data_IF_999526958657
#
_entry.id   IF_999526958657
#
_cell.length_a   1.000
_cell.length_b   1.000
_cell.length_c   1.000
_cell.angle_alpha   90.00
_cell.angle_beta   90.00
_cell.angle_gamma   90.00
#
_symmetry.space_group_name_H-M   'P 1'
#
loop_
_entity.id
_entity.type
_entity.pdbx_description
1 polymer ?
#
# COMPACT_ATOMS: atom_id res chain seq x y z
N UNK A 1 -16.87 -65.44 6.21
CA UNK A 1 -15.95 -64.29 6.93
C UNK A 1 -15.90 -63.27 6.27
N UNK A 2 -16.18 -61.97 7.40
CA UNK A 2 -16.78 -61.14 6.77
C UNK A 2 -16.12 -59.81 5.74
N UNK A 3 -17.08 -59.14 5.24
CA UNK A 3 -16.48 -57.03 5.24
C UNK A 3 -15.60 -57.14 3.87
N UNK A 4 -15.16 -55.83 3.32
CA UNK A 4 -15.85 -54.91 3.04
C UNK A 4 -15.91 -54.01 2.02
N UNK A 5 -17.10 -53.08 1.11
CA UNK A 5 -16.39 -52.74 0.02
C UNK A 5 -15.31 -51.49 0.26
N UNK A 6 -14.66 -51.68 -0.64
CA UNK A 6 -13.60 -50.09 -0.75
C UNK A 6 -13.96 -48.79 -1.27
N UNK A 7 -14.23 -47.80 -0.75
CA UNK A 7 -15.36 -46.83 -0.87
C UNK A 7 -13.67 -46.00 -1.94
N UNK A 8 -14.44 -45.35 -2.72
CA UNK A 8 -14.38 -43.93 -3.66
C UNK A 8 -13.39 -43.08 -2.43
N UNK A 9 -11.55 -42.48 -2.26
CA UNK A 9 -11.59 -41.38 -1.16
C UNK A 9 -11.04 -40.73 -2.23
N UNK A 10 -11.87 -39.63 -2.97
CA UNK A 10 -10.95 -38.38 -3.28
C UNK A 10 -9.59 -37.36 -2.71
N UNK A 11 -8.85 -37.09 -2.36
CA UNK A 11 -8.15 -36.90 -1.47
C UNK A 11 -6.55 -36.16 -2.61
N UNK A 12 -7.12 -34.58 -2.79
CA UNK A 12 -6.88 -33.10 -2.54
C UNK A 12 -5.59 -33.29 -1.99
N UNK A 13 -4.75 -32.70 -3.33
CA UNK A 13 -3.84 -31.72 -2.88
C UNK A 13 -3.33 -31.89 -1.45
N UNK A 14 -2.08 -32.24 -1.61
CA UNK A 14 -0.61 -32.08 -0.20
C UNK A 14 0.04 -30.93 -0.64
N UNK A 15 -0.27 -29.29 -0.78
CA UNK A 15 0.51 -28.74 -0.48
C UNK A 15 0.46 -29.11 1.40
N UNK A 16 1.99 -28.96 1.30
CA UNK A 16 2.83 -28.73 2.42
C UNK A 16 4.25 -28.94 2.13
N UNK A 17 5.00 -27.57 1.82
CA UNK A 17 5.90 -27.40 2.71
C UNK A 17 5.67 -25.73 2.79
N UNK A 18 5.16 -25.53 4.30
CA UNK A 18 5.67 -24.19 4.60
C UNK A 18 6.77 -23.83 4.77
N UNK A 19 7.61 -23.11 4.28
CA UNK A 19 8.70 -22.38 4.97
C UNK A 19 7.83 -21.49 4.95
N UNK A 20 7.61 -21.10 6.70
CA UNK A 20 7.39 -19.97 7.69
C UNK A 20 8.52 -18.66 7.69
N UNK A 21 7.56 -18.07 5.98
CA UNK A 21 8.26 -16.84 5.91
C UNK A 21 7.00 -16.26 6.70
N UNK A 22 7.50 -16.21 8.23
CA UNK A 22 6.91 -15.07 9.39
C UNK A 22 8.18 -13.93 8.84
N UNK A 23 8.26 -13.06 7.47
CA UNK A 23 8.66 -11.85 7.24
C UNK A 23 7.31 -11.09 7.68
N UNK A 24 7.30 -10.36 8.62
CA UNK A 24 6.95 -8.80 8.25
C UNK A 24 7.21 -8.39 7.50
N UNK A 25 7.68 -8.23 6.29
CA UNK A 25 7.61 -7.21 5.45
C UNK A 25 6.99 -6.17 6.16
N UNK A 26 8.13 -5.17 6.38
CA UNK A 26 8.03 -3.40 6.92
C UNK A 26 7.36 -2.81 5.80
N UNK A 27 6.16 -2.50 6.46
CA UNK A 27 5.24 -1.96 6.16
C UNK A 27 5.78 -0.48 5.40
N UNK A 28 7.08 0.22 5.55
CA UNK A 28 7.36 0.92 5.79
C UNK A 28 7.43 1.72 3.89
N UNK A 29 8.10 0.70 3.13
CA UNK A 29 8.31 1.09 1.74
C UNK A 29 7.19 0.77 1.02
N UNK A 30 5.66 0.07 1.28
CA UNK A 30 4.36 0.84 0.43
C UNK A 30 3.99 1.98 0.79
N UNK A 31 4.94 2.82 1.88
CA UNK A 31 4.19 4.26 2.16
C UNK A 31 4.68 5.28 1.58
N UNK A 32 5.93 5.25 1.01
CA UNK A 32 6.21 5.98 -0.14
C UNK A 32 5.55 6.24 -1.68
N UNK A 33 4.69 5.48 -1.87
CA UNK A 33 3.85 4.73 -2.95
C UNK A 33 3.18 5.83 -3.63
N UNK A 34 2.14 6.88 -2.38
CA UNK A 34 1.40 7.89 -2.89
C UNK A 34 2.53 9.43 -2.71
N UNK A 35 3.59 9.02 -2.38
CA UNK A 35 4.64 10.38 -2.52
C UNK A 35 4.68 11.16 -4.39
N UNK A 36 4.11 12.72 -4.50
CA UNK A 36 4.62 12.82 -5.52
C UNK A 36 6.24 13.47 -5.52
N UNK A 37 7.11 12.82 -6.17
CA UNK A 37 8.86 13.03 -7.33
C UNK A 37 8.84 14.60 -7.20
N UNK A 38 8.00 14.83 -8.22
CA UNK A 38 7.98 16.14 -8.80
C UNK A 38 7.51 17.69 -8.33
N UNK A 39 8.23 17.76 -7.44
CA UNK A 39 7.67 19.22 -6.65
C UNK A 39 6.46 20.39 -7.45
N UNK A 40 7.30 20.13 -9.52
CA UNK A 40 6.03 21.06 -9.57
C UNK A 40 4.92 21.14 -10.25
N UNK A 41 4.91 19.50 -10.07
CA UNK A 41 3.80 18.96 -9.90
C UNK A 41 2.08 19.86 -8.42
N UNK A 42 3.11 20.00 -6.90
CA UNK A 42 2.75 19.77 -5.85
C UNK A 42 2.29 21.38 -5.74
N UNK A 43 0.85 21.17 -5.08
CA UNK A 43 0.28 22.25 -4.69
C UNK A 43 0.60 22.94 -3.59
N UNK A 44 1.45 23.41 -3.02
CA UNK A 44 2.43 23.80 -1.75
C UNK A 44 1.15 24.53 -0.89
N UNK A 45 0.20 24.42 0.43
CA UNK A 45 -0.38 25.12 1.41
C UNK A 45 0.30 25.74 2.19
N UNK A 46 0.10 26.22 3.33
CA UNK A 46 -0.02 26.86 4.30
C UNK A 46 -0.40 25.79 5.76
N UNK A 47 -0.22 25.70 6.77
CA UNK A 47 -0.66 24.71 7.54
C UNK A 47 -0.91 25.57 8.62
N UNK A 48 -1.72 25.84 9.36
CA UNK A 48 -2.25 26.72 10.38
C UNK A 48 -1.80 26.33 11.67
N UNK A 49 -1.37 27.30 12.80
CA UNK A 49 -0.90 26.75 13.75
C UNK A 49 -1.53 25.99 14.77
N UNK A 50 -3.32 25.76 14.56
CA UNK A 50 -3.98 24.80 14.98
C UNK A 50 -3.68 23.28 14.71
N UNK A 51 -3.76 23.44 13.28
CA UNK A 51 -3.34 22.49 12.85
C UNK A 51 -1.50 21.33 12.84
N UNK A 52 -0.74 22.74 12.79
CA UNK A 52 0.80 22.12 13.25
C UNK A 52 0.61 21.32 14.58
N UNK A 53 -0.33 21.99 15.79
CA UNK A 53 -0.30 21.49 16.88
C UNK A 53 -1.08 19.82 16.76
N UNK A 54 -1.89 19.67 16.18
CA UNK A 54 -2.88 18.83 15.43
C UNK A 54 -1.67 17.97 15.45
N UNK A 55 -1.10 17.74 14.05
CA UNK A 55 -0.10 16.89 12.86
C UNK A 55 0.97 17.12 14.13
N UNK A 56 1.50 17.72 14.95
CA UNK A 56 2.75 17.33 15.91
C UNK A 56 1.91 16.17 17.00
N UNK A 57 0.56 15.84 17.43
CA UNK A 57 0.76 14.74 18.04
C UNK A 57 0.59 13.15 17.08
N UNK A 58 0.76 13.20 15.87
CA UNK A 58 0.28 12.66 14.97
C UNK A 58 1.77 11.90 14.35
N UNK A 59 2.79 12.85 14.71
CA UNK A 59 4.34 12.79 13.66
C UNK A 59 5.25 12.03 14.06
N UNK A 60 5.31 10.82 14.02
CA UNK A 60 6.32 9.68 14.29
C UNK A 60 7.49 10.57 13.40
N UNK A 61 9.13 11.36 13.90
CA UNK A 61 9.90 11.61 13.62
C UNK A 61 11.11 10.56 13.25
N UNK A 62 11.14 9.69 13.69
CA UNK A 62 11.57 8.12 13.57
C UNK A 62 11.53 7.41 12.50
N UNK A 63 10.02 7.53 12.00
CA UNK A 63 9.17 6.67 11.61
C UNK A 63 9.53 7.74 10.02
N UNK A 64 9.56 8.98 10.19
CA UNK A 64 9.00 9.68 9.10
C UNK A 64 10.61 10.18 8.29
N UNK A 65 11.84 9.63 9.26
CA UNK A 65 13.15 9.38 8.61
C UNK A 65 13.10 8.52 7.82
N UNK A 66 12.94 7.25 8.82
CA UNK A 66 13.06 6.22 8.15
C UNK A 66 12.84 5.75 6.72
N UNK A 67 11.39 6.29 6.55
CA UNK A 67 11.00 6.14 5.58
C UNK A 67 11.15 7.64 4.24
N UNK A 68 12.26 8.49 4.68
CA UNK A 68 12.40 9.01 3.58
C UNK A 68 13.80 9.70 3.54
N UNK A 69 14.44 8.55 2.75
CA UNK A 69 16.26 8.37 3.26
C UNK A 69 17.06 9.52 3.03
N UNK A 70 16.01 10.23 1.93
CA UNK A 70 16.69 12.04 1.48
C UNK A 70 16.68 13.26 2.76
N UNK A 71 15.49 12.82 3.36
CA UNK A 71 15.61 13.68 4.67
C UNK A 71 16.36 12.96 5.76
N UNK A 72 16.32 11.65 6.40
CA UNK A 72 17.55 11.43 6.96
C UNK A 72 18.97 11.51 6.88
N UNK A 73 19.20 11.64 5.41
CA UNK A 73 21.19 12.19 4.86
C UNK A 73 21.19 13.40 5.56
N UNK A 74 19.69 14.41 4.88
CA UNK A 74 20.20 15.64 5.83
C UNK A 74 19.75 16.39 6.76
N UNK A 75 19.08 15.57 7.54
CA UNK A 75 18.47 16.40 8.96
C UNK A 75 18.82 14.90 10.03
N UNK A 76 19.27 13.67 9.57
CA UNK A 76 19.40 13.14 10.32
C UNK A 76 18.17 12.66 11.64
N UNK A 77 18.11 12.55 12.65
CA UNK A 77 17.10 12.05 13.81
C UNK A 77 16.70 13.48 14.38
N UNK A 78 16.90 14.53 13.67
CA UNK A 78 16.81 16.32 14.09
C UNK A 78 15.26 16.14 14.05
N UNK A 79 14.36 16.14 15.36
CA UNK A 79 13.16 15.91 15.15
C UNK A 79 12.27 17.33 15.13
N UNK A 80 13.37 18.30 14.81
CA UNK A 80 12.15 19.93 14.49
C UNK A 80 12.48 20.05 13.27
N UNK A 81 13.66 19.92 12.69
CA UNK A 81 13.81 19.80 11.32
C UNK A 81 13.04 18.88 10.54
N UNK A 82 12.83 17.53 10.96
CA UNK A 82 11.77 16.33 10.24
C UNK A 82 10.69 17.22 10.66
N UNK A 83 9.61 17.47 11.69
CA UNK A 83 8.88 17.96 11.49
C UNK A 83 8.55 19.78 10.60
N UNK A 84 9.13 20.09 10.57
CA UNK A 84 9.03 21.38 9.82
C UNK A 84 9.18 20.89 8.75
N UNK A 85 9.90 20.12 7.82
CA UNK A 85 9.95 19.13 6.76
C UNK A 85 8.54 18.65 6.43
N UNK A 86 7.62 18.08 7.27
CA UNK A 86 6.90 17.72 7.12
C UNK A 86 6.02 18.61 6.93
N UNK A 87 5.59 19.38 7.49
CA UNK A 87 4.24 20.53 7.24
C UNK A 87 4.61 21.55 6.45
N UNK A 88 5.78 21.82 6.06
CA UNK A 88 6.11 22.90 4.89
C UNK A 88 6.06 22.36 3.38
N UNK A 89 6.26 20.86 3.27
CA UNK A 89 6.86 20.24 2.17
C UNK A 89 6.16 18.71 2.39
N UNK A 90 6.09 18.02 3.32
CA UNK A 90 5.70 16.68 3.12
C UNK A 90 4.62 16.18 2.79
N UNK A 91 3.16 17.00 3.45
CA UNK A 91 2.13 16.92 3.64
C UNK A 91 1.32 17.07 2.30
N UNK A 92 2.26 18.34 1.61
CA UNK A 92 1.60 18.52 -0.15
C UNK A 92 2.46 17.52 -0.89
N UNK A 93 3.30 16.93 -0.17
CA UNK A 93 4.06 15.81 -1.39
C UNK A 93 3.88 14.51 -1.53
N UNK A 94 2.55 14.48 0.07
CA UNK A 94 1.71 13.10 0.14
C UNK A 94 2.75 12.36 0.88
N UNK A 95 4.04 13.03 1.41
CA UNK A 95 4.44 11.94 2.59
C UNK A 95 3.35 11.70 4.00
N UNK A 96 3.94 10.52 3.86
CA UNK A 96 3.38 9.63 5.29
C UNK A 96 4.37 10.19 6.62
N UNK A 97 3.50 10.63 7.71
CA UNK A 97 4.11 11.43 8.63
C UNK A 97 4.21 10.45 10.42
N UNK A 98 3.27 9.13 9.96
CA UNK A 98 3.57 8.59 10.95
C UNK A 98 3.22 6.87 10.31
N UNK A 99 3.81 5.63 11.00
CA UNK A 99 2.88 4.49 10.24
C UNK A 99 1.62 3.58 10.33
N UNK A 100 0.51 4.74 10.86
CA UNK A 100 -0.33 4.01 11.36
C UNK A 100 -1.48 4.81 10.35
N UNK A 101 -1.08 6.08 9.90
CA UNK A 101 -1.98 6.80 9.10
C UNK A 101 -1.23 7.21 7.35
N UNK A 102 -1.70 6.93 6.92
CA UNK A 102 -1.64 7.39 5.43
C UNK A 102 -2.99 7.79 5.02
N UNK A 103 -3.11 9.71 4.45
CA UNK A 103 -4.10 10.23 4.20
C UNK A 103 -5.25 9.84 2.63
N UNK A 104 -3.90 9.44 2.17
CA UNK A 104 -4.60 8.94 0.87
C UNK A 104 -5.87 7.41 0.68
N UNK A 105 -4.74 6.82 1.51
CA UNK A 105 -5.79 5.42 1.92
C UNK A 105 -7.06 5.72 2.51
N UNK A 106 -6.99 6.79 3.66
CA UNK A 106 -8.13 7.29 4.20
C UNK A 106 -9.10 8.03 2.77
N UNK A 107 -9.22 8.75 2.71
CA UNK A 107 -9.97 9.36 1.66
C UNK A 107 -10.19 8.79 0.51
N UNK A 108 -9.03 7.59 0.60
CA UNK A 108 -10.01 6.12 -1.21
C UNK A 108 -11.05 5.34 -0.57
N UNK A 109 -10.88 5.18 0.84
CA UNK A 109 -11.71 4.08 1.20
C UNK A 109 -13.36 4.89 1.91
N UNK A 110 -13.06 6.02 2.09
CA UNK A 110 -14.18 6.78 2.73
C UNK A 110 -15.39 8.23 1.91
N UNK A 111 -15.67 7.16 1.38
CA UNK A 111 -16.65 7.98 -0.33
C UNK A 111 -17.42 9.41 0.60
N UNK A 112 -17.38 9.13 1.75
CA UNK A 112 -18.49 10.34 2.56
C UNK A 112 -17.82 11.44 3.17
N UNK A 113 -16.13 10.87 3.49
CA UNK A 113 -15.30 12.22 3.47
C UNK A 113 -14.62 12.54 2.48
N UNK A 114 -14.50 11.68 1.48
CA UNK A 114 -14.81 12.49 0.06
C UNK A 114 -14.96 13.29 -0.26
N UNK A 115 -16.41 13.16 -0.19
CA UNK A 115 -17.71 14.10 -0.27
C UNK A 115 -18.02 15.92 0.25
N UNK A 116 -17.17 15.32 1.80
CA UNK A 116 -16.88 16.13 2.84
C UNK A 116 -15.60 17.51 2.38
N UNK A 117 -14.64 16.75 2.13
CA UNK A 117 -13.16 17.11 1.92
C UNK A 117 -12.55 17.50 0.77
N UNK A 118 -13.01 16.62 -0.17
CA UNK A 118 -12.23 16.88 -1.91
C UNK A 118 -11.22 16.63 -1.29
N UNK A 119 -10.17 17.35 -2.19
CA UNK A 119 -8.66 17.61 -2.06
C UNK A 119 -7.74 18.02 -0.74
N UNK A 120 -9.04 18.73 0.28
CA UNK A 120 -8.56 19.36 1.40
C UNK A 120 -7.82 18.24 2.36
N UNK A 121 -6.38 18.03 1.88
CA UNK A 121 -5.70 17.12 2.76
C UNK A 121 -6.01 17.32 4.45
N UNK A 122 -5.55 18.66 4.84
CA UNK A 122 -5.40 18.99 6.10
C UNK A 122 -7.00 18.42 6.59
N UNK A 123 -8.38 18.70 6.37
CA UNK A 123 -9.49 18.17 6.52
C UNK A 123 -9.31 16.93 6.73
N UNK A 124 -8.65 15.75 6.14
CA UNK A 124 -8.93 14.53 6.70
C UNK A 124 -7.81 13.88 7.83
N UNK A 125 -6.57 14.60 8.35
CA UNK A 125 -5.72 14.47 9.45
C UNK A 125 -6.72 15.22 10.31
N UNK A 126 -7.39 16.11 10.56
CA UNK A 126 -8.17 16.85 11.23
C UNK A 126 -9.21 15.97 11.78
N UNK A 127 -9.97 15.08 10.95
CA UNK A 127 -11.16 14.10 11.22
C UNK A 127 -10.48 12.95 11.66
N UNK A 128 -9.24 12.60 11.49
CA UNK A 128 -8.66 11.21 12.00
C UNK A 128 -8.65 11.57 13.36
N UNK A 129 -7.57 12.82 13.53
CA UNK A 129 -6.85 12.77 15.18
C UNK A 129 -8.09 13.43 15.71
N UNK A 130 -9.11 13.69 15.68
CA UNK A 130 -10.27 14.04 16.55
C UNK A 130 -11.22 13.02 16.49
N UNK A 131 -11.38 12.21 15.52
CA UNK A 131 -12.18 10.91 15.58
C UNK A 131 -11.39 9.91 16.41
N UNK A 132 -10.85 9.72 15.88
CA UNK A 132 -10.20 8.76 15.96
C UNK A 132 -10.56 6.98 16.13
N UNK A 133 -12.02 6.99 14.97
CA UNK A 133 -13.11 6.02 14.92
C UNK A 133 -12.26 5.08 14.52
N UNK A 134 -11.46 3.72 14.16
CA UNK A 134 -11.14 2.78 14.46
C UNK A 134 -12.09 1.38 14.27
N UNK A 135 -13.12 2.15 15.35
CA UNK A 135 -14.46 0.82 14.95
C UNK A 135 -15.00 1.15 13.53
N UNK A 136 -15.68 2.04 13.28
CA UNK A 136 -16.23 2.80 11.98
C UNK A 136 -15.47 2.65 10.67
N UNK A 137 -14.37 3.35 10.95
CA UNK A 137 -12.89 3.65 9.64
C UNK A 137 -11.70 2.92 10.41
N UNK A 138 -11.91 1.52 9.87
CA UNK A 138 -10.59 0.63 10.27
C UNK A 138 -9.36 1.06 8.91
N UNK A 139 -9.82 1.15 7.65
CA UNK A 139 -8.69 1.52 6.94
C UNK A 139 -8.02 2.99 6.86
N UNK A 140 -6.75 2.35 7.44
CA UNK A 140 -6.17 3.87 7.61
C UNK A 140 -4.46 3.96 6.95
N UNK A 141 -4.52 2.95 6.63
CA UNK A 141 -3.07 2.85 5.53
C UNK A 141 -3.20 2.13 4.71
N UNK A 142 -2.62 2.31 3.91
CA UNK A 142 -2.30 1.60 2.28
C UNK A 142 -2.45 -0.25 2.28
N UNK A 143 -1.45 -0.83 3.21
CA UNK A 143 -1.59 -2.29 3.78
C UNK A 143 -3.20 -2.59 4.26
N UNK A 144 -3.83 -1.82 5.12
CA UNK A 144 -5.16 -2.44 5.37
C UNK A 144 -5.94 -1.92 3.97
N UNK A 145 -5.80 -0.78 3.33
CA UNK A 145 -6.80 -0.26 2.14
C UNK A 145 -6.45 -1.84 1.17
N UNK A 146 -4.69 -2.37 0.88
CA UNK A 146 -5.43 -3.42 -0.37
C UNK A 146 -5.68 -4.59 0.36
N UNK A 147 -5.25 -4.74 1.83
CA UNK A 147 -6.37 -6.41 2.37
C UNK A 147 -7.62 -6.18 1.99
N UNK A 148 -8.21 -4.66 1.88
CA UNK A 148 -9.70 -4.52 1.57
C UNK A 148 -10.33 -4.54 0.45
N UNK A 149 -8.96 -4.51 -0.87
CA UNK A 149 -9.50 -4.60 -1.99
C UNK A 149 -9.47 -3.34 -3.07
N UNK A 150 -9.19 -2.59 -2.21
CA UNK A 150 -9.50 -0.76 -2.33
C UNK A 150 -8.06 -0.36 -3.01
N UNK A 151 -8.46 0.38 -4.65
CA UNK A 151 -7.32 1.02 -4.89
C UNK A 151 -7.19 2.53 -4.41
N UNK A 152 -6.33 2.88 -3.95
CA UNK A 152 -5.39 4.38 -3.64
C UNK A 152 -5.34 4.98 -4.47
N UNK A 153 -5.91 6.55 -4.51
CA UNK A 153 -5.33 7.43 -5.79
C UNK A 153 -5.15 8.76 -4.72
N UNK A 154 -3.85 9.20 -5.17
CA UNK A 154 -3.48 10.15 -4.37
C UNK A 154 -4.12 11.68 -4.69
N UNK A 155 -4.55 12.03 -3.12
CA UNK A 155 -4.61 13.47 -3.43
C UNK A 155 -4.10 14.60 -3.80
N UNK A 156 -2.83 14.37 -4.39
CA UNK A 156 -1.90 15.32 -4.78
C UNK A 156 -1.90 15.33 -6.38
N UNK A 157 -1.87 13.98 -6.53
CA UNK A 157 -1.28 13.99 -8.22
C UNK A 157 -2.50 12.26 -8.35
N UNK A 158 -3.58 12.41 -9.12
CA UNK A 158 -4.54 11.27 -9.16
C UNK A 158 -3.79 10.62 -10.38
N UNK A 159 -2.63 10.74 -11.02
CA UNK A 159 -2.51 9.75 -11.91
C UNK A 159 -1.31 8.81 -11.33
N UNK A 160 -1.43 9.15 -9.79
CA UNK A 160 -0.57 7.83 -9.15
C UNK A 160 -1.91 7.14 -8.21
N UNK A 161 -1.95 5.64 -9.04
CA UNK A 161 -2.93 4.95 -8.51
C UNK A 161 -2.22 4.01 -8.21
N UNK A 162 -2.63 3.64 -7.01
CA UNK A 162 -2.00 2.32 -5.98
C UNK A 162 -2.77 1.05 -6.24
N UNK A 163 -2.48 0.65 -6.62
CA UNK A 163 -3.82 -0.91 -6.49
C UNK A 163 -3.35 -1.95 -5.45
N UNK A 164 -4.04 -3.05 -4.66
CA UNK A 164 -3.87 -4.07 -3.99
C UNK A 164 -2.26 -4.65 -4.17
N UNK A 165 -1.96 -4.82 -5.43
CA UNK A 165 -1.28 -5.34 -6.06
C UNK A 165 0.10 -4.98 -6.39
N UNK A 166 0.26 -3.74 -6.27
CA UNK A 166 1.11 -2.82 -6.31
C UNK A 166 1.96 -2.53 -4.88
N UNK A 167 0.96 -2.59 -3.68
CA UNK A 167 1.10 -2.42 -2.16
C UNK A 167 1.73 -4.23 -1.55
N UNK A 168 1.17 -5.00 -1.98
CA UNK A 168 1.99 -6.66 -2.13
C UNK A 168 3.08 -6.60 -3.06
N UNK A 169 3.47 -5.95 -3.88
CA UNK A 169 4.50 -6.69 -4.62
C UNK A 169 5.75 -5.22 -3.92
N UNK A 170 5.68 -4.37 -3.69
CA UNK A 170 6.44 -3.24 -3.17
C UNK A 170 7.11 -3.82 -1.77
N UNK A 171 5.95 -4.73 -0.61
CA UNK A 171 6.45 -5.53 0.40
C UNK A 171 7.15 -6.46 0.50
N UNK A 172 6.71 -7.18 -0.45
CA UNK A 172 7.50 -8.11 -0.85
C UNK A 172 8.90 -8.26 -1.64
N UNK A 173 9.28 -7.07 -2.19
CA UNK A 173 10.37 -6.71 -2.47
C UNK A 173 11.26 -5.48 -2.13
N UNK A 174 10.43 -4.91 -0.71
CA UNK A 174 10.97 -3.85 -0.14
C UNK A 174 11.62 -2.80 -1.26
N UNK A 175 10.69 -2.14 -1.83
CA UNK A 175 10.79 -1.33 -2.71
C UNK A 175 9.80 -0.25 -2.49
N UNK A 176 10.06 0.93 -2.35
CA UNK A 176 8.76 1.90 -2.74
C UNK A 176 9.36 2.88 -3.75
N UNK A 177 9.93 2.26 -4.73
CA UNK A 177 9.84 2.89 -6.19
C UNK A 177 8.47 2.71 -7.10
N UNK A 178 7.46 3.30 -6.84
CA UNK A 178 5.91 2.79 -7.73
C UNK A 178 6.49 2.58 -8.64
N UNK A 179 7.24 2.94 -9.76
CA UNK A 179 7.86 2.84 -11.37
C UNK A 179 8.16 1.49 -11.54
N UNK A 180 9.36 1.01 -10.26
CA UNK A 180 9.99 -0.35 -10.42
C UNK A 180 8.77 -1.36 -9.92
N UNK A 181 8.04 -0.67 -8.69
CA UNK A 181 6.83 -1.49 -8.68
C UNK A 181 6.02 -2.22 -9.82
N UNK A 182 5.09 -0.85 -10.65
CA UNK A 182 4.46 -1.26 -11.72
C UNK A 182 5.31 -1.96 -12.82
N UNK A 183 6.73 -2.01 -13.21
CA UNK A 183 7.23 -2.35 -14.08
C UNK A 183 7.24 -4.08 -13.95
N UNK A 184 7.85 -4.31 -12.35
CA UNK A 184 7.73 -5.85 -11.81
C UNK A 184 5.95 -6.62 -12.00
N UNK A 185 5.10 -5.74 -11.59
CA UNK A 185 3.76 -6.38 -11.95
C UNK A 185 3.73 -6.64 -13.40
N UNK A 186 3.99 -5.63 -14.37
CA UNK A 186 3.80 -5.95 -15.51
C UNK A 186 4.50 -6.92 -16.17
N UNK A 187 5.54 -7.39 -15.55
CA UNK A 187 6.50 -8.80 -16.19
C UNK A 187 5.78 -9.69 -15.51
N UNK A 188 5.04 -9.82 -14.14
CA UNK A 188 4.41 -11.02 -13.49
C UNK A 188 3.12 -11.47 -14.38
N UNK A 189 2.62 -10.20 -14.48
CA UNK A 189 1.67 -10.69 -15.61
C UNK A 189 1.62 -11.58 -16.65
N UNK A 190 2.50 -10.62 -17.47
CA UNK A 190 2.95 -11.87 -18.79
C UNK A 190 3.25 -12.99 -18.58
N UNK A 191 4.09 -13.56 -17.42
CA UNK A 191 4.10 -14.46 -17.12
C UNK A 191 3.24 -15.10 -16.52
N UNK A 192 2.62 -15.34 -15.82
CA UNK A 192 1.79 -15.64 -15.51
C UNK A 192 0.41 -16.07 -16.71
N UNK A 193 0.00 -15.17 -17.76
CA UNK A 193 -0.56 -15.14 -18.63
C UNK A 193 0.14 -15.96 -19.88
N UNK A 194 1.32 -16.04 -19.58
CA UNK A 194 2.44 -16.94 -20.55
C UNK A 194 1.62 -18.57 -20.33
N UNK A 195 2.10 -19.04 -18.98
CA UNK A 195 1.63 -19.79 -17.94
C UNK A 195 0.47 -20.66 -18.10
N UNK A 196 -0.21 -19.94 -17.50
CA UNK A 196 -2.26 -20.04 -18.55
C UNK A 196 -1.99 -20.49 -19.82
N UNK A 197 -2.06 -19.58 -20.51
CA UNK A 197 -1.79 -20.71 -22.48
C UNK A 197 -1.10 -21.54 -22.85
N UNK A 198 0.15 -21.97 -21.60
CA UNK A 198 1.08 -23.29 -21.94
C UNK A 198 0.15 -24.16 -20.95
N UNK A 199 -0.51 -24.21 -20.27
CA UNK A 199 -1.06 -25.35 -19.58
C UNK A 199 -2.45 -25.43 -20.08
N UNK A 200 -2.89 -24.18 -20.70
CA UNK A 200 -4.37 -24.68 -21.84
C UNK A 200 -4.05 -25.30 -23.02
N UNK A 201 -2.95 -24.92 -23.74
CA UNK A 201 -2.14 -25.83 -25.03
C UNK A 201 -2.05 -27.21 -24.62
N UNK A 202 -1.04 -27.30 -23.35
CA UNK A 202 -1.34 -28.28 -23.09
C UNK A 202 -2.18 -29.37 -22.21
N UNK A 203 -3.27 -29.07 -21.85
CA UNK A 203 -4.50 -29.57 -21.93
C UNK A 203 -5.43 -30.11 -23.33
N UNK A 204 -5.13 -28.81 -24.21
CA UNK A 204 -5.85 -29.07 -25.33
C UNK A 204 -4.84 -30.51 -26.40
N UNK A 205 -3.50 -30.41 -26.28
CA UNK A 205 -2.84 -31.56 -26.69
C UNK A 205 -3.22 -33.12 -26.09
N UNK A 206 -2.88 -33.03 -24.43
CA UNK A 206 -3.74 -34.25 -23.82
C UNK A 206 -4.79 -34.71 -24.32
N UNK A 207 -6.01 -33.63 -24.62
CA UNK A 207 -7.46 -34.20 -24.95
C UNK A 207 -7.63 -34.58 -26.14
N UNK A 208 -6.98 -34.34 -26.96
CA UNK A 208 -6.81 -34.64 -28.75
C UNK A 208 -5.79 -35.65 -28.83
N UNK A 209 -5.43 -36.39 -28.12
CA UNK A 209 -4.18 -37.48 -27.97
C UNK A 209 -3.13 -36.95 -28.81
N UNK A 210 -2.25 -35.34 -29.14
CA UNK A 210 -1.87 -35.20 -29.77
C UNK A 210 -0.21 -34.86 -28.73
N UNK A 211 -0.51 -35.13 -27.53
CA UNK A 211 0.65 -35.54 -26.54
C UNK A 211 0.80 -36.64 -25.75
N UNK A 212 1.33 -37.61 -25.56
CA UNK A 212 1.59 -38.73 -24.90
C UNK A 212 2.20 -38.58 -23.16
#
# INVERSE_FOLDING_TARGET
>A
MKRTKNILALAICTVLSATTFLGFASTAQAEELSQVKDSAKVNYGTVSAEDQALLKVLFDAGYYAYINPDLYAKYGNDEAALFNHFITTGIWEGRQGNQDFNVDAYASAYDDLKAAYGNDILAYYRHYINTKDTETRPVTTLHIASQWGITVTSLVDPSIVITPYDVYFSEINGTADLESVKHGVLITDKKMKAQTEAEEYRKFLVTHGLAY
#
